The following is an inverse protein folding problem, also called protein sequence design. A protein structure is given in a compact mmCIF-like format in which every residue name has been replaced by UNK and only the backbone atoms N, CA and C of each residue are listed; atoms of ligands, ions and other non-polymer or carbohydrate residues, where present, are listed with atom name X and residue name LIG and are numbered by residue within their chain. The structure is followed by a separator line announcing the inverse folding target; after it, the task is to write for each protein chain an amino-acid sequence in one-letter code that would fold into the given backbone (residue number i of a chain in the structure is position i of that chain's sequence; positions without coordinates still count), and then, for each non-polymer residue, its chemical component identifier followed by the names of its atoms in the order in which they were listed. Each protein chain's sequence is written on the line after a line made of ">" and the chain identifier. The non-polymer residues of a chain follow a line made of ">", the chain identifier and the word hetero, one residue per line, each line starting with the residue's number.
data_IF_636026682122
#
_entry.id   IF_636026682122
#
_cell.length_a   1.000
_cell.length_b   1.000
_cell.length_c   1.000
_cell.angle_alpha   90.00
_cell.angle_beta   90.00
_cell.angle_gamma   90.00
#
_symmetry.space_group_name_H-M   'P 1'
#
loop_
_entity.id
_entity.type
_entity.pdbx_description
1 polymer ?
#
# COMPACT_ATOMS: atom_id res chain seq x y z
N UNK A 1 2.40 -18.18 18.73
CA UNK A 1 2.52 -17.98 17.26
C UNK A 1 1.36 -16.39 17.89
N UNK A 2 1.31 -15.40 16.96
CA UNK A 2 0.76 -14.51 16.62
C UNK A 2 -0.34 -15.16 16.43
N UNK A 3 -1.67 -14.42 16.45
CA UNK A 3 -2.90 -15.00 15.28
C UNK A 3 -3.07 -14.06 14.47
N UNK A 4 -3.40 -14.32 12.94
CA UNK A 4 -3.59 -13.36 12.32
C UNK A 4 -4.95 -12.79 12.40
N UNK A 5 -5.16 -11.33 12.22
CA UNK A 5 -6.13 -10.78 12.36
C UNK A 5 -7.27 -9.86 10.91
N UNK A 6 -7.90 -10.48 10.44
CA UNK A 6 -8.76 -9.80 9.27
C UNK A 6 -9.40 -8.61 9.70
N UNK A 7 -9.34 -7.48 8.77
CA UNK A 7 -10.08 -6.94 8.62
C UNK A 7 -11.03 -6.53 6.99
N UNK A 8 -12.24 -5.60 7.21
CA UNK A 8 -12.77 -5.78 6.10
C UNK A 8 -12.44 -4.29 5.97
N UNK A 9 -12.47 -4.10 4.80
CA UNK A 9 -12.40 -2.86 3.45
C UNK A 9 -13.14 -2.40 2.14
N UNK A 10 -13.06 -1.71 1.95
CA UNK A 10 -13.94 -1.52 0.70
C UNK A 10 -12.69 -1.13 -0.45
N UNK A 11 -13.10 -1.94 -1.64
CA UNK A 11 -12.31 -1.38 -2.70
C UNK A 11 -12.45 -0.38 -3.72
N UNK A 12 -11.33 0.45 -3.59
CA UNK A 12 -11.22 0.74 -4.99
C UNK A 12 -10.96 0.69 -6.08
N UNK A 13 -9.83 -0.26 -6.03
CA UNK A 13 -9.72 -1.37 -7.05
C UNK A 13 -9.61 -2.65 -6.72
N UNK A 14 -10.32 -3.23 -7.16
CA UNK A 14 -10.25 -4.92 -6.83
C UNK A 14 -8.79 -5.88 -7.16
N UNK A 15 -8.72 -6.46 -6.21
CA UNK A 15 -7.23 -7.76 -6.63
C UNK A 15 -7.14 -8.38 -5.40
N UNK A 16 -6.07 -8.94 -5.75
CA UNK A 16 -4.93 -9.90 -4.82
C UNK A 16 -3.64 -8.99 -4.58
N UNK A 17 -3.24 -9.29 -3.63
CA UNK A 17 -1.85 -8.85 -3.39
C UNK A 17 -1.55 -9.35 -2.08
N UNK A 18 -0.45 -10.04 -2.05
CA UNK A 18 0.64 -10.64 -1.08
C UNK A 18 1.70 -9.33 -0.47
N UNK A 19 2.17 -9.00 0.33
CA UNK A 19 3.77 -8.38 0.89
C UNK A 19 3.62 -8.29 2.38
N UNK A 20 5.03 -7.79 2.96
CA UNK A 20 5.03 -6.80 3.84
C UNK A 20 4.70 -5.40 3.45
N UNK A 21 4.05 -4.86 4.93
CA UNK A 21 3.55 -3.60 5.82
C UNK A 21 4.73 -2.43 5.37
N UNK A 22 4.66 -1.66 4.37
CA UNK A 22 5.81 -0.19 4.92
C UNK A 22 4.34 0.64 4.95
N UNK A 23 4.56 0.46 6.81
CA UNK A 23 3.27 2.00 7.02
C UNK A 23 4.05 3.46 7.06
N UNK A 24 3.25 4.05 6.77
CA UNK A 24 3.34 5.69 7.03
C UNK A 24 2.39 6.44 8.25
N UNK A 25 2.93 6.86 9.06
CA UNK A 25 1.49 7.81 9.61
C UNK A 25 1.52 9.64 8.63
N UNK A 26 2.36 10.03 7.56
CA UNK A 26 2.41 10.64 6.72
C UNK A 26 1.94 10.00 5.18
N UNK A 27 0.77 10.80 4.57
CA UNK A 27 0.88 10.79 3.12
C UNK A 27 2.22 10.65 2.21
N UNK A 28 2.18 9.58 1.60
CA UNK A 28 3.39 9.32 0.19
C UNK A 28 2.87 10.35 -1.13
N UNK A 29 3.82 11.27 -1.68
CA UNK A 29 3.72 11.70 -3.02
C UNK A 29 4.47 10.80 -4.71
N UNK A 30 3.24 10.15 -5.07
CA UNK A 30 3.54 9.85 -6.29
C UNK A 30 4.47 10.77 -6.77
N UNK A 31 4.17 11.77 -7.10
CA UNK A 31 4.67 12.75 -7.96
C UNK A 31 5.89 13.17 -7.06
N UNK A 32 7.22 13.02 -7.80
CA UNK A 32 8.28 13.53 -7.15
C UNK A 32 8.50 13.14 -5.68
N UNK A 33 7.99 12.26 -5.17
CA UNK A 33 8.08 11.69 -3.82
C UNK A 33 8.50 9.90 -3.98
N UNK A 34 8.79 9.45 -5.58
CA UNK A 34 9.50 7.90 -5.55
C UNK A 34 9.78 8.14 -6.87
N UNK A 35 10.82 7.27 -6.92
CA UNK A 35 10.99 7.35 -8.27
C UNK A 35 10.67 5.89 -9.20
N UNK A 36 9.88 6.13 -10.33
CA UNK A 36 9.19 5.26 -11.02
C UNK A 36 10.03 4.11 -11.41
N UNK A 37 11.15 4.10 -11.74
CA UNK A 37 12.11 3.25 -12.07
C UNK A 37 12.42 2.24 -11.22
N UNK A 38 12.52 2.59 -9.85
CA UNK A 38 13.28 1.47 -8.64
C UNK A 38 12.31 1.45 -7.71
N UNK A 39 11.15 2.55 -7.33
CA UNK A 39 10.06 2.43 -6.34
C UNK A 39 11.41 3.02 -5.07
N UNK A 40 12.24 3.53 -5.44
CA UNK A 40 13.07 4.29 -3.95
C UNK A 40 11.93 5.69 -3.73
N UNK A 41 11.82 5.67 -2.65
CA UNK A 41 11.38 6.80 -1.93
C UNK A 41 12.28 8.24 -2.04
N UNK A 42 12.15 8.83 -3.02
CA UNK A 42 13.21 10.57 -3.13
C UNK A 42 12.57 11.12 -2.49
N UNK A 43 11.24 11.84 -2.08
CA UNK A 43 10.78 12.78 -1.29
C UNK A 43 11.96 13.11 -0.06
N UNK A 44 12.71 14.02 0.01
CA UNK A 44 13.84 14.13 1.17
C UNK A 44 12.65 15.09 2.56
N UNK A 45 11.43 15.26 2.21
CA UNK A 45 10.37 15.58 3.21
C UNK A 45 10.22 14.36 4.22
N UNK A 46 10.08 13.42 3.28
CA UNK A 46 9.17 12.57 3.18
C UNK A 46 9.99 11.54 4.43
N UNK A 47 9.51 11.02 5.67
CA UNK A 47 10.15 10.17 6.69
C UNK A 47 10.21 8.56 6.09
N UNK A 48 10.02 8.13 4.88
CA UNK A 48 10.50 7.12 4.36
C UNK A 48 11.25 7.03 3.15
N UNK A 49 12.36 8.21 3.44
CA UNK A 49 13.81 8.27 2.52
C UNK A 49 13.99 7.39 2.77
N UNK A 50 14.95 6.80 1.19
CA UNK A 50 15.65 5.89 1.23
C UNK A 50 15.09 4.55 1.58
N UNK A 51 13.87 4.19 1.64
CA UNK A 51 12.93 2.66 1.52
C UNK A 51 12.68 2.96 -0.01
N UNK A 52 12.19 1.58 0.11
CA UNK A 52 11.25 1.19 -1.50
C UNK A 52 10.04 0.46 -1.83
N UNK A 53 9.53 1.07 -2.05
CA UNK A 53 7.39 0.60 -2.56
C UNK A 53 7.81 -0.61 -3.09
N UNK A 54 8.55 -1.73 -4.15
CA UNK A 54 8.01 -2.21 -4.71
C UNK A 54 7.61 -3.40 -3.87
N UNK A 55 6.53 -3.73 -4.33
CA UNK A 55 6.18 -5.17 -3.96
C UNK A 55 6.00 -5.12 -2.57
N UNK A 56 6.05 -4.42 -2.02
CA UNK A 56 5.27 -3.94 -0.78
C UNK A 56 4.16 -3.66 -0.27
N UNK A 57 3.29 -4.09 0.83
CA UNK A 57 1.89 -3.23 0.83
C UNK A 57 1.86 -2.03 1.38
N UNK A 58 1.42 -0.99 0.67
CA UNK A 58 2.07 0.51 1.17
C UNK A 58 1.27 0.74 1.81
N UNK A 59 0.72 1.21 3.12
CA UNK A 59 -0.09 1.63 4.15
C UNK A 59 0.17 3.07 4.62
N UNK A 60 -0.63 3.80 4.45
CA UNK A 60 -0.84 5.04 4.75
C UNK A 60 -2.36 5.86 5.24
N UNK A 61 -2.64 6.95 5.77
CA UNK A 61 -3.96 7.64 5.84
C UNK A 61 -4.26 8.43 4.75
N UNK A 62 -3.97 8.29 3.50
CA UNK A 62 -4.14 8.98 2.06
C UNK A 62 -2.95 9.17 1.34
N UNK A 63 -3.00 8.99 0.23
CA UNK A 63 -2.44 9.89 -0.41
C UNK A 63 -2.23 11.08 -0.72
N UNK A 64 -0.74 12.01 -1.30
CA UNK A 64 -0.59 13.22 -1.59
C UNK A 64 -0.01 13.35 -3.17
N UNK A 65 -0.52 14.63 -2.81
CA UNK A 65 -0.36 14.93 -4.31
C UNK A 65 -1.30 15.49 -5.06
N UNK A 66 -0.81 15.61 -6.61
CA UNK A 66 -1.86 16.26 -8.10
C UNK A 66 -2.38 15.20 -8.92
N UNK A 67 -3.08 15.31 -9.96
CA UNK A 67 -3.37 14.35 -10.86
C UNK A 67 -2.64 13.70 -11.35
N UNK A 68 -0.65 14.50 -11.10
CA UNK A 68 0.29 13.93 -11.92
C UNK A 68 0.67 12.90 -11.17
N UNK A 69 0.00 12.80 -10.28
CA UNK A 69 0.39 10.99 -9.10
C UNK A 69 0.03 9.75 -9.97
N UNK A 70 -0.98 10.11 -10.77
CA UNK A 70 -1.68 8.72 -11.02
C UNK A 70 -0.77 7.95 -12.10
N UNK A 71 -0.22 9.42 -12.97
CA UNK A 71 0.72 9.13 -14.26
C UNK A 71 1.81 8.30 -13.67
N UNK A 72 2.39 8.45 -12.39
CA UNK A 72 3.74 8.17 -11.77
C UNK A 72 3.04 6.61 -11.40
N UNK A 73 2.18 6.47 -10.58
CA UNK A 73 2.06 5.30 -10.22
C UNK A 73 1.52 4.47 -11.14
N UNK A 74 0.91 4.39 -12.56
CA UNK A 74 0.69 4.01 -13.79
C UNK A 74 1.93 3.32 -13.83
N UNK A 75 2.82 3.92 -14.20
CA UNK A 75 4.21 3.83 -14.63
C UNK A 75 4.92 3.00 -13.90
N UNK A 76 5.11 2.94 -12.57
CA UNK A 76 5.46 2.34 -11.53
C UNK A 76 5.03 1.12 -11.55
N UNK A 77 3.38 0.80 -11.63
CA UNK A 77 2.86 -0.70 -12.08
C UNK A 77 3.61 -1.46 -12.95
N UNK A 78 3.21 -0.38 -14.36
CA UNK A 78 3.84 -1.21 -15.51
C UNK A 78 5.48 -1.24 -15.63
N UNK A 79 6.34 -0.93 -14.71
CA UNK A 79 7.62 -1.27 -14.82
C UNK A 79 7.67 -2.48 -13.27
N UNK A 80 6.80 -2.87 -13.07
CA UNK A 80 6.35 -3.69 -11.50
C UNK A 80 7.88 -3.47 -10.22
N UNK A 81 7.92 -1.71 -10.53
CA UNK A 81 8.18 -1.17 -9.26
C UNK A 81 7.42 -0.56 -8.16
N UNK A 82 6.35 -0.52 -8.53
CA UNK A 82 4.84 -0.10 -7.28
C UNK A 82 4.68 -0.95 -6.36
N UNK A 83 3.81 -0.34 -5.45
CA UNK A 83 3.29 -1.47 -4.17
C UNK A 83 3.32 -2.49 -5.33
N UNK A 84 2.59 -3.93 -4.25
CA UNK A 84 1.90 -4.31 -4.59
C UNK A 84 0.71 -4.71 -4.34
N UNK A 85 0.49 -3.70 -3.77
CA UNK A 85 -1.18 -3.32 -3.03
C UNK A 85 -1.23 -2.05 -2.17
N UNK A 86 -2.28 -1.46 -1.78
CA UNK A 86 -2.51 0.17 -1.47
C UNK A 86 -3.24 -0.13 -0.68
N UNK A 87 -3.13 0.49 0.85
CA UNK A 87 -4.17 0.27 2.18
C UNK A 87 -4.06 1.84 2.58
N UNK A 88 -5.64 1.82 2.46
CA UNK A 88 -5.52 3.49 3.02
C UNK A 88 -6.74 3.99 3.91
N UNK A 89 -6.45 4.74 5.21
CA UNK A 89 -7.94 5.31 6.16
C UNK A 89 -8.69 5.42 4.93
N UNK A 90 -8.45 6.48 4.26
CA UNK A 90 -9.58 7.46 3.24
C UNK A 90 -9.31 7.43 1.76
N UNK A 91 -10.15 7.16 0.81
CA UNK A 91 -10.26 7.17 -0.02
C UNK A 91 -9.66 8.64 -0.94
N UNK A 92 -8.88 7.81 -2.27
CA UNK A 92 -7.93 8.77 -2.69
C UNK A 92 -8.12 8.36 -4.41
N UNK A 93 -9.01 9.25 -5.01
CA UNK A 93 -9.17 9.25 -6.22
C UNK A 93 -8.28 9.44 -7.15
N UNK A 94 -7.08 9.84 -7.04
CA UNK A 94 -6.06 10.20 -7.53
C UNK A 94 -5.25 8.92 -8.16
N UNK A 95 -5.04 8.21 -6.76
CA UNK A 95 -4.44 7.23 -6.71
C UNK A 95 -4.89 5.88 -7.52
N UNK A 96 -6.59 5.92 -7.51
CA UNK A 96 -7.82 4.85 -8.15
C UNK A 96 -7.43 5.03 -9.46
N UNK A 97 -7.53 6.07 -9.77
CA UNK A 97 -7.30 6.56 -10.99
C UNK A 97 -6.16 5.88 -11.81
N UNK A 98 -4.80 6.09 -11.31
CA UNK A 98 -3.52 5.65 -11.49
C UNK A 98 -3.40 3.60 -11.78
N UNK A 99 -4.27 3.47 -10.57
CA UNK A 99 -4.05 2.08 -10.62
C UNK A 99 -5.36 1.37 -11.60
N UNK A 100 -6.08 2.11 -11.98
CA UNK A 100 -7.47 1.60 -13.04
C UNK A 100 -6.75 1.85 -14.69
N UNK A 101 -5.71 3.06 -15.01
CA UNK A 101 -5.07 3.34 -15.84
C UNK A 101 -4.31 2.32 -16.33
N UNK A 102 -3.69 1.60 -15.13
CA UNK A 102 -3.03 0.65 -15.05
C UNK A 102 -3.43 -0.91 -15.69
N UNK A 103 -4.47 -0.84 -15.09
CA UNK A 103 -5.41 -2.20 -15.34
C UNK A 103 -5.53 -2.40 -16.52
N UNK A 104 -6.14 -0.88 -17.23
CA UNK A 104 -6.75 -1.16 -18.50
C UNK A 104 -5.98 -1.08 -19.58
N UNK A 105 -4.62 -0.35 -19.53
CA UNK A 105 -3.51 -0.25 -20.58
C UNK A 105 -2.72 -1.34 -20.47
N UNK A 106 -2.31 -2.13 -19.25
CA UNK A 106 -1.22 -2.96 -19.33
C UNK A 106 -1.66 -4.13 -18.65
N UNK A 107 -2.91 -4.76 -18.53
CA UNK A 107 -3.77 -5.93 -17.59
C UNK A 107 -2.92 -6.05 -16.67
N UNK A 108 -2.34 -5.19 -15.66
CA UNK A 108 -1.69 -5.23 -14.66
C UNK A 108 -2.65 -4.60 -13.38
N UNK A 109 -3.14 -5.32 -12.66
CA UNK A 109 -4.24 -5.20 -10.92
C UNK A 109 -3.31 -5.47 -9.94
N UNK A 110 -3.19 -3.97 -9.63
CA UNK A 110 -2.75 -3.89 -8.37
C UNK A 110 -3.95 -3.00 -7.41
N UNK A 111 -4.44 -4.31 -6.00
CA UNK A 111 -5.21 -3.41 -5.53
C UNK A 111 -4.80 -2.46 -4.37
N UNK A 112 -6.45 -1.89 -4.36
CA UNK A 112 -6.06 -0.33 -3.24
C UNK A 112 -7.42 -0.15 -2.52
N UNK A 113 -7.24 -0.52 -1.66
CA UNK A 113 -8.06 -0.74 -0.25
C UNK A 113 -8.61 0.48 0.39
N UNK A 114 -9.70 0.80 1.02
CA UNK A 114 -9.76 1.17 1.97
C UNK A 114 -10.30 0.54 3.42
N UNK A 115 -9.48 0.97 4.31
CA UNK A 115 -10.04 0.22 5.89
C UNK A 115 -9.38 0.99 7.19
N UNK A 116 -9.79 0.22 8.20
CA UNK A 116 -8.66 0.52 9.30
C UNK A 116 -7.16 0.16 9.42
N UNK A 117 -6.46 1.01 9.33
CA UNK A 117 -5.13 0.74 9.41
C UNK A 117 -4.51 0.82 10.98
N UNK A 118 -5.07 1.26 11.75
CA UNK A 118 -4.34 0.92 13.24
C UNK A 118 -4.01 -0.15 13.67
N UNK A 119 -2.33 0.06 14.07
CA UNK A 119 -2.10 -1.23 14.51
C UNK A 119 -1.38 -1.85 13.95
N UNK A 120 -1.13 -1.96 12.34
CA UNK A 120 -0.60 -2.42 11.14
C UNK A 120 0.90 -1.72 11.52
N UNK A 121 1.79 -2.57 11.60
CA UNK A 121 3.16 -1.80 11.68
C UNK A 121 4.05 -2.36 10.74
N UNK A 122 4.99 -1.49 10.01
CA UNK A 122 6.08 -2.46 9.09
C UNK A 122 7.06 -3.71 9.40
N UNK A 123 7.14 -4.35 8.25
CA UNK A 123 7.36 -5.78 8.50
C UNK A 123 5.99 -6.78 9.04
N UNK A 124 4.68 -6.13 9.05
CA UNK A 124 3.59 -6.92 8.91
C UNK A 124 3.50 -7.99 7.72
N UNK A 125 3.33 -9.27 7.62
CA UNK A 125 2.30 -10.20 6.77
C UNK A 125 1.33 -9.03 6.20
N UNK A 126 1.11 -8.76 4.98
CA UNK A 126 -0.26 -8.28 4.34
C UNK A 126 -0.66 -8.88 3.36
N UNK A 127 -1.99 -9.97 3.58
CA UNK A 127 -2.99 -10.17 2.05
C UNK A 127 -3.93 -9.45 2.18
N UNK A 128 -4.27 -9.15 0.88
CA UNK A 128 -5.36 -8.82 0.03
C UNK A 128 -5.75 -9.73 -0.50
N UNK A 129 -7.44 -9.74 -0.23
CA UNK A 129 -8.06 -10.88 -0.86
C UNK A 129 -9.47 -10.47 -1.06
N UNK A 130 -10.32 -10.72 -1.50
CA UNK A 130 -12.19 -10.54 -2.16
C UNK A 130 -12.65 -11.52 -0.97
N UNK A 131 -13.50 -11.17 0.03
CA UNK A 131 -14.85 -11.74 0.19
C UNK A 131 -15.84 -12.21 -0.56
N UNK A 132 -16.98 -13.07 0.09
CA UNK A 132 -17.99 -13.27 -0.44
C UNK A 132 -19.08 -12.22 -0.57
N UNK A 133 -19.05 -11.03 -0.09
CA UNK A 133 -19.61 -9.79 -0.34
C UNK A 133 -19.05 -8.93 -1.30
N UNK A 134 -18.07 -8.91 -2.19
CA UNK A 134 -17.52 -8.19 -2.87
C UNK A 134 -16.59 -7.46 -2.10
N UNK A 135 -16.67 -7.47 -0.89
CA UNK A 135 -15.70 -6.30 -0.25
C UNK A 135 -14.13 -7.16 0.35
N UNK A 136 -13.14 -6.09 0.39
CA UNK A 136 -11.86 -6.58 0.93
C UNK A 136 -12.07 -7.18 2.19
N UNK A 137 -11.04 -8.30 2.28
CA UNK A 137 -10.40 -8.49 3.85
C UNK A 137 -8.66 -8.89 3.29
N UNK A 138 -8.05 -8.42 4.52
CA UNK A 138 -7.07 -7.68 4.94
C UNK A 138 -6.91 -8.53 5.94
N UNK A 139 -6.10 -9.32 5.77
CA UNK A 139 -5.55 -10.61 6.71
C UNK A 139 -4.15 -9.91 6.90
N UNK A 140 -3.83 -9.66 8.40
CA UNK A 140 -2.78 -8.76 8.81
C UNK A 140 -2.02 -10.16 9.28
N UNK A 141 -0.78 -10.56 9.31
CA UNK A 141 -0.17 -11.40 10.11
C UNK A 141 1.27 -10.68 10.91
N UNK A 142 1.01 -10.26 12.14
CA UNK A 142 1.63 -9.65 13.06
C UNK A 142 3.46 -9.98 12.32
N UNK A 143 4.34 -9.32 12.43
CA UNK A 143 5.52 -9.78 12.27
C UNK A 143 6.11 -10.34 13.97
N UNK A 144 7.00 -11.80 13.83
CA UNK A 144 7.63 -12.46 15.03
C UNK A 144 8.36 -11.13 15.49
N UNK A 145 8.44 -10.30 16.36
CA UNK A 145 9.51 -9.48 16.67
C UNK A 145 9.64 -10.48 18.13
N UNK A 146 11.49 -10.92 17.71
CA UNK A 146 11.55 -11.09 19.48
C UNK A 146 12.12 -10.02 20.52
N UNK A 147 11.30 -10.04 21.71
CA UNK A 147 12.05 -8.94 22.78
C UNK A 147 11.56 -7.30 22.73
N UNK A 148 10.19 -7.11 23.38
CA UNK A 148 10.58 -6.02 23.77
C UNK A 148 10.28 -6.28 25.62
N UNK A 149 10.84 -6.44 26.28
CA UNK A 149 11.06 -6.61 27.52
C UNK A 149 9.68 -5.57 28.26
N UNK A 150 8.88 -6.08 28.93
CA UNK A 150 8.53 -5.37 30.05
C UNK A 150 8.86 -4.96 30.28
N UNK A 151 8.95 -4.14 30.74
CA UNK A 151 9.81 -3.04 31.96
C UNK A 151 8.24 -2.69 32.82
N UNK A 152 8.59 -3.79 34.37
CA UNK A 152 8.02 -4.03 35.17
C UNK A 152 7.82 -2.71 36.26
#
# INVERSE_FOLDING_TARGET
>A
MTRPVQRTGTFQLTGEAEGLALVFSQPLSFWGGIDAETGDITDHSHSGLGQNVAGKILVMPSGRGSSSSSSVLAEAIRRGTAPAGILLERPDPILAVGAIVAEFLYEIRMPLVVCDIAGIASGDGIAIGTGVDGRAIVTIQPAINPAVPRHS
#
